data_IF_203125734098
#
_entry.id   IF_203125734098
#
_cell.length_a   1.000
_cell.length_b   1.000
_cell.length_c   1.000
_cell.angle_alpha   90.00
_cell.angle_beta   90.00
_cell.angle_gamma   90.00
#
_symmetry.space_group_name_H-M   'P 1'
#
loop_
_entity.id
_entity.type
_entity.pdbx_description
1 polymer ?
#
# COMPACT_ATOMS: atom_id res chain seq x y z
N UNK A 1 -8.82 -16.97 -9.77
CA UNK A 1 -9.54 -15.48 -9.06
C UNK A 1 -8.15 -15.48 -7.69
N UNK A 2 -7.49 -13.91 -8.51
CA UNK A 2 -6.58 -12.67 -7.37
C UNK A 2 -7.14 -12.39 -6.26
N UNK A 3 -6.96 -11.96 -5.43
CA UNK A 3 -6.53 -11.01 -4.05
C UNK A 3 -7.24 -10.56 -3.76
N UNK A 4 -7.38 -9.66 -5.13
CA UNK A 4 -8.05 -8.20 -4.95
C UNK A 4 -9.77 -8.56 -5.42
N UNK A 5 -9.85 -9.54 -6.18
CA UNK A 5 -11.25 -10.29 -6.70
C UNK A 5 -11.92 -10.55 -5.20
N UNK A 6 -11.18 -11.01 -4.97
CA UNK A 6 -11.68 -11.90 -3.18
C UNK A 6 -12.38 -10.50 -2.38
N UNK A 7 -10.92 -9.53 -2.31
CA UNK A 7 -11.58 -8.14 -1.54
C UNK A 7 -12.84 -7.59 -2.16
N UNK A 8 -12.57 -7.41 -3.16
CA UNK A 8 -14.44 -7.17 -4.32
C UNK A 8 -15.22 -7.96 -3.64
N UNK A 9 -15.90 -8.77 -3.72
CA UNK A 9 -16.93 -9.69 -3.76
C UNK A 9 -16.91 -9.91 -1.68
N UNK A 10 -16.13 -9.26 -1.21
CA UNK A 10 -16.12 -9.45 0.44
C UNK A 10 -17.00 -8.21 0.53
N UNK A 11 -16.56 -6.89 0.23
CA UNK A 11 -17.58 -5.64 0.54
C UNK A 11 -18.60 -5.14 -0.30
N UNK A 12 -18.99 -6.63 -1.35
CA UNK A 12 -19.87 -6.78 -1.50
C UNK A 12 -21.19 -7.30 -0.44
N UNK A 13 -20.25 -8.25 -0.25
CA UNK A 13 -20.98 -8.76 0.95
C UNK A 13 -21.33 -8.26 1.94
N UNK A 14 -20.21 -7.52 2.45
CA UNK A 14 -20.80 -6.63 3.56
C UNK A 14 -21.56 -5.79 3.45
N UNK A 15 -21.78 -5.24 2.38
CA UNK A 15 -22.33 -3.84 1.88
C UNK A 15 -24.32 -4.65 1.67
N UNK A 16 -24.37 -6.04 1.85
CA UNK A 16 -25.56 -7.03 1.61
C UNK A 16 -26.02 -7.15 3.19
N UNK A 17 -25.11 -7.55 3.81
CA UNK A 17 -25.30 -7.47 5.28
C UNK A 17 -25.79 -6.34 6.11
N UNK A 18 -25.58 -4.75 5.96
CA UNK A 18 -25.78 -3.86 6.03
C UNK A 18 -24.33 -3.06 7.37
N UNK A 19 -23.31 -3.89 7.25
CA UNK A 19 -22.17 -3.77 7.64
C UNK A 19 -21.25 -2.48 7.72
N UNK A 20 -21.63 -2.53 6.17
CA UNK A 20 -20.75 -0.98 5.59
C UNK A 20 -22.10 -0.10 4.65
N UNK A 21 -21.32 1.13 4.64
CA UNK A 21 -22.03 2.11 4.26
C UNK A 21 -21.99 1.57 2.46
N UNK A 22 -23.49 2.01 1.95
CA UNK A 22 -23.01 1.33 0.54
C UNK A 22 -22.43 1.99 -0.47
N UNK A 23 -22.25 3.83 0.06
CA UNK A 23 -21.40 4.37 -1.09
C UNK A 23 -19.94 4.09 -0.97
N UNK A 24 -19.68 3.64 0.17
CA UNK A 24 -18.14 3.27 0.35
C UNK A 24 -17.72 1.65 0.17
N UNK A 25 -18.94 0.93 0.10
CA UNK A 25 -18.53 -0.11 -0.51
C UNK A 25 -18.69 -0.11 -1.80
N UNK A 26 -19.24 0.35 -2.78
CA UNK A 26 -18.94 1.00 -4.30
C UNK A 26 -17.73 0.76 -4.38
N UNK A 27 -17.24 2.38 -3.53
CA UNK A 27 -15.71 2.67 -4.03
C UNK A 27 -14.85 1.67 -4.09
N UNK A 28 -15.08 1.12 -2.70
CA UNK A 28 -13.99 0.01 -2.37
C UNK A 28 -14.11 -0.79 -3.58
N UNK A 29 -15.11 -1.50 -3.87
CA UNK A 29 -15.48 -2.57 -5.55
C UNK A 29 -14.25 -1.85 -6.77
N UNK A 30 -15.10 -0.93 -6.81
CA UNK A 30 -14.26 -0.47 -7.58
C UNK A 30 -12.72 -0.03 -7.80
N UNK A 31 -12.21 0.15 -6.70
CA UNK A 31 -10.72 -0.19 -6.53
C UNK A 31 -10.14 -1.31 -6.21
N UNK A 32 -10.47 -1.88 -5.98
CA UNK A 32 -10.76 -3.75 -6.06
C UNK A 32 -10.83 -4.26 -7.42
N UNK A 33 -11.68 -3.98 -8.30
CA UNK A 33 -12.11 -4.28 -9.37
C UNK A 33 -10.89 -4.04 -10.80
N UNK A 34 -10.59 -2.72 -10.37
CA UNK A 34 -9.12 -1.99 -10.97
C UNK A 34 -7.95 -2.62 -10.83
N UNK A 35 -7.72 -2.76 -9.33
CA UNK A 35 -6.26 -3.65 -9.16
C UNK A 35 -6.43 -5.13 -9.62
N UNK A 36 -7.58 -5.74 -9.39
CA UNK A 36 -7.39 -6.96 -10.12
C UNK A 36 -7.14 -7.22 -11.62
N UNK A 37 -7.51 -6.07 -12.62
CA UNK A 37 -7.02 -5.97 -14.01
C UNK A 37 -5.49 -5.69 -13.74
N UNK A 38 -4.85 -5.33 -12.88
CA UNK A 38 -3.26 -4.89 -13.07
C UNK A 38 -2.08 -5.94 -12.72
N UNK A 39 -1.12 -5.40 -13.16
CA UNK A 39 -0.10 -6.55 -13.29
C UNK A 39 0.95 -6.02 -12.21
N UNK A 40 2.09 -6.80 -11.85
CA UNK A 40 2.97 -6.26 -11.25
C UNK A 40 3.94 -4.97 -11.41
N UNK A 41 4.10 -5.13 -12.76
CA UNK A 41 4.52 -3.98 -13.88
C UNK A 41 3.38 -2.63 -12.98
N UNK A 42 2.08 -2.89 -13.70
CA UNK A 42 0.67 -1.76 -13.58
C UNK A 42 1.48 -1.00 -11.86
N UNK A 43 1.18 -2.14 -10.69
CA UNK A 43 1.27 -1.54 -9.74
C UNK A 43 2.73 -0.92 -9.49
N UNK A 44 3.82 -1.27 -9.72
CA UNK A 44 5.50 -0.79 -9.85
C UNK A 44 5.37 0.87 -10.18
N UNK A 45 4.13 0.88 -10.78
CA UNK A 45 4.57 2.32 -11.76
C UNK A 45 3.19 3.17 -11.06
N UNK A 46 2.39 2.66 -10.33
CA UNK A 46 1.38 3.59 -9.17
C UNK A 46 2.43 3.88 -8.34
N UNK A 47 2.75 3.25 -8.00
CA UNK A 47 4.15 3.05 -6.87
C UNK A 47 4.92 4.48 -6.69
N UNK A 48 5.98 4.43 -8.23
CA UNK A 48 6.95 5.09 -8.51
C UNK A 48 5.97 6.38 -9.21
N UNK A 49 4.56 6.64 -9.57
CA UNK A 49 4.32 8.04 -9.95
C UNK A 49 4.17 9.07 -8.47
N UNK A 50 4.44 8.58 -7.32
CA UNK A 50 4.16 9.54 -6.03
C UNK A 50 3.35 9.50 -5.32
N UNK A 51 2.18 8.74 -6.26
CA UNK A 51 1.01 8.75 -5.23
C UNK A 51 0.53 8.41 -4.35
N UNK A 52 1.47 7.19 -3.91
CA UNK A 52 1.50 6.91 -2.39
C UNK A 52 2.53 6.92 -1.58
N UNK A 53 3.03 7.82 -2.20
CA UNK A 53 4.16 7.81 -1.19
C UNK A 53 4.44 8.33 0.31
N UNK A 54 3.73 9.04 -0.06
CA UNK A 54 2.85 10.22 1.77
C UNK A 54 2.68 9.02 2.67
N UNK A 55 1.78 8.33 1.73
CA UNK A 55 1.01 7.45 2.52
C UNK A 55 2.11 6.08 3.01
N UNK A 56 2.83 5.52 2.65
CA UNK A 56 3.76 4.11 2.66
C UNK A 56 5.04 4.51 3.32
N UNK A 57 5.34 6.09 3.63
CA UNK A 57 6.36 6.53 4.28
C UNK A 57 5.57 7.10 5.76
N UNK A 58 4.75 6.92 5.53
CA UNK A 58 4.10 7.29 7.51
C UNK A 58 3.43 5.93 7.47
N UNK A 59 3.68 4.91 7.28
CA UNK A 59 3.50 3.62 7.90
C UNK A 59 5.01 3.51 8.28
N UNK A 60 5.86 3.52 7.39
CA UNK A 60 6.92 3.16 8.03
C UNK A 60 7.76 4.13 9.04
N UNK A 61 7.10 5.54 9.18
CA UNK A 61 7.65 6.41 9.71
C UNK A 61 7.31 5.96 11.17
N UNK A 62 5.60 5.48 11.32
CA UNK A 62 4.86 5.08 12.33
C UNK A 62 5.52 3.24 13.06
N UNK A 63 5.92 2.32 12.36
CA UNK A 63 6.45 1.03 12.25
C UNK A 63 7.96 1.58 13.48
N UNK A 64 8.70 2.52 12.54
CA UNK A 64 10.07 2.48 13.53
C UNK A 64 9.78 3.26 14.62
N UNK A 65 8.65 4.29 15.00
CA UNK A 65 8.24 5.20 15.88
C UNK A 65 7.95 3.90 16.83
N UNK A 66 7.60 2.79 16.55
CA UNK A 66 7.33 1.64 17.65
C UNK A 66 7.97 0.43 17.52
N UNK A 67 8.83 0.52 16.87
CA UNK A 67 10.08 -0.32 17.12
C UNK A 67 11.11 -0.25 18.60
N UNK A 68 11.07 -1.20 19.30
CA UNK A 68 11.95 -1.25 20.56
C UNK A 68 13.44 -1.08 20.18
N UNK A 69 14.02 -0.15 19.99
CA UNK A 69 15.52 0.56 19.16
C UNK A 69 15.49 1.63 19.76
N UNK A 70 16.75 2.12 20.45
CA UNK A 70 17.32 3.56 20.64
C UNK A 70 17.00 4.56 19.55
N UNK A 71 17.01 5.88 19.71
CA UNK A 71 16.81 7.25 18.89
C UNK A 71 17.93 7.16 17.65
N UNK A 72 18.82 7.03 18.07
CA UNK A 72 19.74 7.38 17.35
C UNK A 72 19.65 6.22 15.86
N UNK A 73 18.93 4.35 16.38
CA UNK A 73 18.74 3.73 15.11
C UNK A 73 17.41 3.88 14.71
N UNK A 74 16.70 5.12 14.93
CA UNK A 74 15.12 5.39 14.44
C UNK A 74 15.73 6.23 13.49
N UNK A 75 16.19 7.19 13.93
CA UNK A 75 16.56 8.35 13.09
C UNK A 75 17.84 7.75 11.47
N UNK A 76 18.52 7.15 12.01
CA UNK A 76 18.75 6.20 10.87
C UNK A 76 18.43 5.37 9.42
N UNK A 77 17.00 4.50 10.23
CA UNK A 77 16.37 4.25 9.65
C UNK A 77 15.54 4.81 8.62
N UNK A 78 14.98 5.98 9.27
CA UNK A 78 14.17 7.17 8.65
C UNK A 78 14.82 7.78 7.57
N UNK A 79 16.24 7.78 8.03
CA UNK A 79 17.16 8.44 7.11
C UNK A 79 16.95 7.77 5.52
N UNK A 80 17.29 6.34 5.74
CA UNK A 80 17.65 5.56 4.79
C UNK A 80 15.84 5.05 3.62
N UNK A 81 15.30 5.48 4.85
CA UNK A 81 13.43 5.61 3.88
C UNK A 81 13.67 6.10 2.85
N UNK A 82 13.77 7.61 3.25
CA UNK A 82 14.05 9.02 2.45
C UNK A 82 15.10 8.68 1.36
N UNK A 83 16.04 8.31 1.45
CA UNK A 83 16.99 7.99 0.46
C UNK A 83 16.56 6.54 -0.63
N UNK A 84 15.80 5.98 -0.20
CA UNK A 84 15.95 4.76 -1.13
C UNK A 84 14.12 5.03 -2.03
N UNK A 85 12.99 5.86 -1.39
CA UNK A 85 12.02 5.90 -2.30
C UNK A 85 12.50 7.04 -3.04
N UNK A 86 13.35 8.13 -2.98
CA UNK A 86 14.30 9.11 -3.97
C UNK A 86 15.05 8.56 -4.89
N UNK A 87 16.02 7.36 -4.49
CA UNK A 87 16.85 6.82 -5.56
C UNK A 87 16.44 5.95 -6.49
N UNK A 88 15.42 4.81 -5.21
CA UNK A 88 14.78 3.62 -6.47
C UNK A 88 13.71 3.51 -6.67
N UNK A 89 13.49 2.55 -7.50
CA UNK A 89 12.31 2.46 -8.59
C UNK A 89 11.70 1.65 -8.07
N UNK A 90 10.33 0.92 -7.76
CA UNK A 90 9.42 -0.12 -6.94
C UNK A 90 10.22 -1.68 -7.45
N UNK A 91 10.35 -1.40 -9.07
CA UNK A 91 11.21 -2.98 -9.58
C UNK A 91 12.16 -3.26 -9.14
N UNK A 92 13.16 -2.28 -8.53
CA UNK A 92 14.56 -2.38 -8.73
C UNK A 92 14.38 -3.21 -6.81
N UNK A 93 13.40 -2.34 -6.00
CA UNK A 93 13.48 -2.80 -5.19
C UNK A 93 13.24 -4.31 -4.44
N UNK A 94 11.90 -4.65 -5.65
CA UNK A 94 11.63 -5.93 -5.62
C UNK A 94 12.21 -7.43 -6.19
N UNK A 95 13.45 -6.38 -7.23
CA UNK A 95 13.92 -7.49 -7.95
C UNK A 95 15.91 -7.70 -6.90
N UNK A 96 15.77 -6.61 -5.48
CA UNK A 96 16.72 -7.50 -4.75
C UNK A 96 15.76 -7.51 -3.29
N UNK A 97 14.62 -7.98 -3.23
CA UNK A 97 14.19 -8.52 -1.80
C UNK A 97 14.92 -9.66 -1.56
#
# INVERSE_FOLDING_TARGET
>A
MNGYTIMADSYKVLAEQGKIEAEKAEKAIRIFDFLATCDNDDLCQMVDSSAFNDIIKAFLRMAVRKADIGQDAKEKVLEQIYFVFDEKQAKEVLANE
#
